data_IF_754655912556
#
_entry.id   IF_754655912556
#
_cell.length_a   1.000
_cell.length_b   1.000
_cell.length_c   1.000
_cell.angle_alpha   90.00
_cell.angle_beta   90.00
_cell.angle_gamma   90.00
#
_symmetry.space_group_name_H-M   'P 1'
#
loop_
_entity.id
_entity.type
_entity.pdbx_description
1 polymer ?
#
# COMPACT_ATOMS: atom_id res chain seq x y z
N UNK A 1 -13.19 14.77 15.70
CA UNK A 1 -12.31 15.90 14.99
C UNK A 1 -12.27 16.77 15.25
N UNK A 2 -10.63 16.58 16.14
CA UNK A 2 -10.40 17.41 16.87
C UNK A 2 -9.94 19.02 16.26
N UNK A 3 -10.09 20.11 17.06
CA UNK A 3 -9.16 21.60 15.98
C UNK A 3 -7.88 21.67 15.63
N UNK A 4 -7.03 20.82 15.94
CA UNK A 4 -5.55 20.73 15.85
C UNK A 4 -5.46 19.87 14.15
N UNK A 5 -6.41 19.09 14.12
CA UNK A 5 -6.51 18.12 12.62
C UNK A 5 -6.85 18.90 11.63
N UNK A 6 -7.82 19.93 11.77
CA UNK A 6 -8.15 21.19 11.03
C UNK A 6 -7.02 22.04 10.32
N UNK A 7 -6.13 22.57 11.51
CA UNK A 7 -5.79 23.06 11.21
C UNK A 7 -4.41 23.13 10.77
N UNK A 8 -3.59 21.78 10.84
CA UNK A 8 -2.81 21.03 9.92
C UNK A 8 -3.46 20.68 8.31
N UNK A 9 -4.46 20.48 8.31
CA UNK A 9 -5.35 20.47 6.90
C UNK A 9 -5.05 21.44 5.82
N UNK A 10 -5.34 22.91 6.36
CA UNK A 10 -5.32 24.17 5.67
C UNK A 10 -3.63 25.08 5.91
N UNK A 11 -2.84 24.14 6.88
CA UNK A 11 -1.63 24.20 6.53
C UNK A 11 -0.98 23.38 5.19
N UNK A 12 -1.57 22.37 5.06
CA UNK A 12 -0.88 21.39 4.27
C UNK A 12 -1.46 21.74 2.34
N UNK A 13 -2.51 22.23 2.38
CA UNK A 13 -3.69 22.86 1.15
C UNK A 13 -2.67 23.97 0.96
N UNK A 14 -2.58 25.01 1.83
CA UNK A 14 -1.75 25.93 1.19
C UNK A 14 -0.53 26.24 0.90
N UNK A 15 0.41 24.92 1.87
CA UNK A 15 2.10 24.21 0.97
C UNK A 15 1.52 23.51 -0.10
N UNK A 16 0.60 22.77 -0.40
CA UNK A 16 0.28 22.21 -1.54
C UNK A 16 0.31 23.37 -2.92
N UNK A 17 -0.51 24.52 -2.93
CA UNK A 17 -0.40 25.37 -3.91
C UNK A 17 0.58 26.26 -4.22
N UNK A 18 1.01 26.71 -3.13
CA UNK A 18 3.01 26.80 -3.48
C UNK A 18 3.65 26.39 -4.05
N UNK A 19 3.49 24.67 -4.14
CA UNK A 19 4.71 24.31 -5.09
C UNK A 19 3.92 23.92 -6.47
N UNK A 20 2.53 24.09 -6.20
CA UNK A 20 1.80 23.99 -8.10
C UNK A 20 1.99 24.88 -8.41
N UNK A 21 1.53 26.44 -8.03
CA UNK A 21 2.56 27.62 -8.84
C UNK A 21 3.66 27.30 -9.32
N UNK A 22 4.68 26.98 -8.63
CA UNK A 22 5.86 26.83 -9.09
C UNK A 22 6.34 25.53 -10.34
N UNK A 23 5.29 24.86 -10.68
CA UNK A 23 5.57 23.36 -11.37
C UNK A 23 5.42 23.89 -12.84
N UNK A 24 5.91 23.53 -13.41
CA UNK A 24 5.68 23.92 -15.41
C UNK A 24 4.30 23.05 -15.38
N UNK A 25 3.63 23.73 -16.75
CA UNK A 25 2.14 23.30 -17.16
C UNK A 25 2.58 21.58 -17.44
N UNK A 26 3.54 20.66 -17.67
CA UNK A 26 3.30 19.43 -17.86
C UNK A 26 3.47 18.58 -16.16
N UNK A 27 4.03 19.27 -15.04
CA UNK A 27 4.04 18.88 -13.96
C UNK A 27 3.00 19.18 -12.98
N UNK A 28 2.23 19.99 -13.33
CA UNK A 28 0.38 20.41 -13.61
C UNK A 28 -0.23 19.29 -13.38
N UNK A 29 -0.43 19.10 -14.94
CA UNK A 29 -1.29 17.79 -15.19
C UNK A 29 -0.63 16.58 -14.86
N UNK A 30 0.28 16.20 -14.47
CA UNK A 30 0.91 15.24 -13.97
C UNK A 30 0.27 15.40 -12.20
N UNK A 31 0.31 16.56 -11.20
CA UNK A 31 0.05 15.66 -10.02
C UNK A 31 -1.51 16.25 -10.08
N UNK A 32 -2.63 16.60 -11.11
CA UNK A 32 -3.74 16.70 -10.81
C UNK A 32 -3.84 15.19 -11.25
N UNK A 33 -3.47 14.40 -12.56
CA UNK A 33 -3.76 13.14 -12.53
C UNK A 33 -3.63 12.07 -11.42
N UNK A 34 -2.55 12.83 -10.89
CA UNK A 34 -2.76 11.81 -9.32
C UNK A 34 -3.12 11.94 -8.30
N UNK A 35 -3.79 13.50 -8.01
CA UNK A 35 -4.61 13.53 -6.97
C UNK A 35 -6.31 13.31 -7.26
N UNK A 36 -6.65 13.06 -8.66
CA UNK A 36 -7.76 12.29 -9.22
C UNK A 36 -7.09 10.93 -8.97
N UNK A 37 -6.59 10.27 -9.38
CA UNK A 37 -6.29 9.03 -8.38
C UNK A 37 -6.39 8.76 -7.44
N UNK A 38 -5.91 9.74 -6.29
CA UNK A 38 -5.91 9.67 -4.91
C UNK A 38 -7.57 9.86 -4.73
N UNK A 39 -8.42 10.42 -4.92
CA UNK A 39 -9.87 11.05 -5.00
C UNK A 39 -10.94 9.84 -5.27
N UNK A 40 -9.80 8.97 -6.25
CA UNK A 40 -10.89 8.07 -6.63
C UNK A 40 -10.55 6.75 -6.23
N UNK A 41 -9.78 6.68 -5.52
CA UNK A 41 -9.62 5.67 -4.40
C UNK A 41 -10.71 5.49 -3.09
N UNK A 42 -11.18 6.57 -2.87
CA UNK A 42 -11.63 6.87 -1.53
C UNK A 42 -10.88 7.40 -0.51
N UNK A 43 -12.09 7.98 0.75
CA UNK A 43 -11.07 8.03 1.87
C UNK A 43 -10.56 6.17 2.10
N UNK A 44 -9.54 6.45 2.42
CA UNK A 44 -8.92 5.16 3.06
C UNK A 44 -9.11 5.08 4.45
N UNK A 45 -10.53 5.23 4.69
CA UNK A 45 -11.21 4.50 6.30
C UNK A 45 -9.82 3.44 7.07
N UNK A 46 -9.28 4.39 7.68
CA UNK A 46 -8.72 3.76 8.59
C UNK A 46 -10.17 3.30 9.68
N UNK A 47 -10.25 2.20 9.14
CA UNK A 47 -11.58 1.85 9.65
C UNK A 47 -12.48 0.31 9.05
N UNK A 48 -11.71 -1.07 9.16
CA UNK A 48 -12.01 -1.72 9.99
C UNK A 48 -10.71 -1.96 11.19
N UNK A 49 -11.16 -2.43 12.11
CA UNK A 49 -9.83 -2.71 13.59
C UNK A 49 -10.03 -4.14 12.65
N UNK A 50 -8.60 -4.20 12.57
CA UNK A 50 -7.73 -5.75 12.75
C UNK A 50 -8.80 -6.38 13.59
N UNK A 51 -9.38 -7.45 13.17
CA UNK A 51 -10.11 -8.65 13.77
C UNK A 51 -8.81 -9.07 14.28
N UNK A 52 -8.30 -9.10 15.88
CA UNK A 52 -7.26 -9.94 16.19
C UNK A 52 -7.43 -11.79 15.95
N UNK A 53 -6.67 -12.02 15.98
CA UNK A 53 -6.53 -13.63 15.54
C UNK A 53 -7.55 -14.33 16.48
N UNK A 54 -8.55 -13.94 16.49
CA UNK A 54 -9.51 -15.55 16.38
C UNK A 54 -9.05 -16.77 15.99
N UNK A 55 -8.23 -17.71 16.65
CA UNK A 55 -7.72 -19.01 16.66
C UNK A 55 -9.02 -19.75 15.39
N UNK A 56 -9.06 -19.40 14.08
CA UNK A 56 -9.87 -19.84 13.05
C UNK A 56 -9.18 -20.33 12.27
N UNK A 57 -9.22 -21.54 11.05
CA UNK A 57 -8.66 -22.18 10.03
C UNK A 57 -7.63 -21.42 8.97
N UNK A 58 -6.58 -20.91 8.68
CA UNK A 58 -5.57 -20.09 7.64
C UNK A 58 -6.90 -20.08 6.57
N UNK A 59 -7.68 -18.97 6.79
CA UNK A 59 -7.98 -18.15 5.14
C UNK A 59 -7.59 -18.48 3.87
N UNK A 60 -7.72 -18.81 2.73
CA UNK A 60 -7.84 -18.32 1.77
C UNK A 60 -6.71 -17.32 1.29
N UNK A 61 -5.97 -16.80 0.20
CA UNK A 61 -5.86 -15.68 0.21
C UNK A 61 -6.80 -15.34 -1.05
N UNK A 62 -7.32 -14.45 -1.12
CA UNK A 62 -8.45 -13.27 -1.59
C UNK A 62 -7.63 -13.74 -3.54
N UNK A 63 -8.28 -14.49 -4.38
CA UNK A 63 -8.25 -14.09 -5.98
C UNK A 63 -8.00 -13.04 -6.92
N UNK A 64 -7.28 -12.01 -6.25
CA UNK A 64 -7.22 -10.36 -7.33
C UNK A 64 -6.48 -10.60 -8.06
N UNK A 65 -6.57 -10.88 -9.51
CA UNK A 65 -5.81 -10.64 -10.67
C UNK A 65 -4.98 -9.94 -10.70
N UNK A 66 -3.84 -9.68 -11.49
CA UNK A 66 -2.24 -8.76 -11.92
C UNK A 66 -3.29 -8.11 -12.67
N UNK A 67 -3.32 -7.02 -12.95
CA UNK A 67 -4.04 -5.74 -14.14
C UNK A 67 -2.78 -5.72 -15.23
N UNK A 68 -3.19 -5.51 -16.19
CA UNK A 68 -1.88 -5.40 -17.36
C UNK A 68 -0.90 -4.05 -16.84
N UNK A 69 -1.25 -3.00 -16.53
CA UNK A 69 -0.44 -2.20 -16.13
C UNK A 69 -0.46 -1.69 -14.53
N UNK A 70 0.43 -2.39 -13.72
CA UNK A 70 0.34 -2.27 -12.23
C UNK A 70 1.44 -1.13 -12.33
N UNK A 71 1.34 -0.39 -11.24
CA UNK A 71 2.06 0.38 -10.29
C UNK A 71 2.78 -0.50 -9.26
N UNK A 72 3.93 -0.42 -8.61
CA UNK A 72 4.40 -0.88 -7.32
C UNK A 72 3.71 -0.31 -6.12
N UNK A 73 2.95 0.96 -6.15
CA UNK A 73 1.74 1.18 -4.39
C UNK A 73 0.22 0.10 -5.03
N UNK A 74 0.10 0.43 -6.23
CA UNK A 74 -1.03 -0.63 -6.68
C UNK A 74 -1.36 -2.04 -6.52
N UNK A 75 -0.05 -2.81 -6.91
CA UNK A 75 0.88 -4.02 -6.30
C UNK A 75 0.28 -4.26 -5.15
N UNK A 76 1.06 -2.98 -3.87
CA UNK A 76 0.77 -3.15 -3.13
C UNK A 76 -0.50 -3.20 -2.36
N UNK A 77 -1.42 -2.22 -2.76
CA UNK A 77 -2.41 -2.65 -2.57
C UNK A 77 -3.81 -3.79 -2.67
N UNK A 78 -3.13 -4.28 -3.77
CA UNK A 78 -3.67 -5.65 -4.04
C UNK A 78 -2.93 -6.90 -3.16
N UNK A 79 -1.97 -6.59 -3.07
CA UNK A 79 -1.38 -7.79 -1.63
C UNK A 79 -1.96 -7.87 -0.82
N UNK A 80 -2.06 -6.00 0.00
CA UNK A 80 -2.66 -6.27 0.83
C UNK A 80 -4.44 -6.58 0.97
N UNK A 81 -5.34 -6.33 -0.06
CA UNK A 81 -6.31 -7.02 0.02
C UNK A 81 -6.47 -8.71 -0.18
N UNK A 82 -5.53 -9.01 -1.64
CA UNK A 82 -5.23 -10.46 -1.19
C UNK A 82 -4.95 -11.49 0.09
N UNK A 83 -4.21 -11.12 1.03
CA UNK A 83 -3.49 -11.25 2.34
C UNK A 83 -4.33 -10.56 3.56
N UNK A 84 -5.30 -10.28 3.82
CA UNK A 84 -6.38 -9.87 4.99
C UNK A 84 -5.92 -9.87 6.48
N UNK A 85 -5.22 -11.69 6.02
CA UNK A 85 -4.59 -12.55 7.34
C UNK A 85 -3.39 -11.85 7.98
N UNK A 86 -2.43 -11.48 7.30
CA UNK A 86 -0.98 -11.04 7.48
C UNK A 86 -1.44 -9.84 7.86
N UNK A 87 0.00 -10.03 8.77
CA UNK A 87 0.23 -8.25 10.15
C UNK A 87 0.64 -7.60 8.89
N UNK A 88 0.27 -6.66 8.66
CA UNK A 88 0.97 -5.20 8.11
C UNK A 88 2.02 -4.71 8.04
N UNK A 89 2.08 -4.78 9.95
CA UNK A 89 2.97 -4.15 10.15
C UNK A 89 4.74 -4.69 10.08
N UNK A 90 4.33 -6.40 9.63
CA UNK A 90 5.67 -7.17 9.17
C UNK A 90 5.74 -7.02 8.03
N UNK A 91 4.77 -6.60 7.21
CA UNK A 91 5.00 -6.08 5.78
C UNK A 91 5.65 -5.00 5.17
N UNK A 92 5.19 -4.24 5.74
CA UNK A 92 5.39 -2.82 5.97
C UNK A 92 6.95 -2.23 5.86
N UNK A 93 7.65 -2.35 6.96
CA UNK A 93 9.56 -2.56 6.32
C UNK A 93 9.71 -2.89 5.08
N UNK A 94 9.89 -4.08 4.69
CA UNK A 94 10.22 -5.10 3.40
C UNK A 94 9.92 -4.37 2.16
N UNK A 95 8.18 -4.12 2.33
CA UNK A 95 7.94 -3.34 1.26
C UNK A 95 8.22 -2.25 0.79
N UNK A 96 8.69 -1.26 2.28
CA UNK A 96 9.19 0.47 2.39
C UNK A 96 10.93 0.19 1.62
N UNK A 97 11.03 -1.09 1.54
CA UNK A 97 12.70 -1.30 1.44
C UNK A 97 12.11 -1.20 -0.59
N UNK A 98 11.78 -1.93 -0.97
CA UNK A 98 12.02 -2.36 -2.33
C UNK A 98 10.93 -1.29 -3.00
N UNK A 99 10.29 -0.82 -2.59
CA UNK A 99 9.59 0.75 -2.70
C UNK A 99 10.38 1.39 -2.77
N UNK A 100 10.87 2.06 -2.18
CA UNK A 100 12.56 3.06 -1.78
C UNK A 100 13.98 2.44 -3.12
N UNK A 101 13.97 1.18 -3.37
CA UNK A 101 14.65 0.90 -4.20
C UNK A 101 14.33 0.73 -5.92
N UNK A 102 12.87 0.91 -6.32
CA UNK A 102 12.42 1.62 -7.47
C UNK A 102 12.50 2.66 -7.23
N UNK A 103 12.71 3.46 -6.46
CA UNK A 103 12.33 5.57 -6.69
C UNK A 103 13.94 5.64 -6.63
N UNK A 104 14.71 4.69 -6.01
CA UNK A 104 16.38 5.65 -6.68
C UNK A 104 16.99 4.95 -7.28
N UNK A 105 17.11 3.57 -7.34
CA UNK A 105 17.66 2.82 -8.57
C UNK A 105 16.60 2.64 -9.87
N UNK A 106 15.70 3.58 -10.20
CA UNK A 106 14.92 2.80 -11.25
C UNK A 106 14.66 1.92 -11.65
N UNK A 107 14.22 0.67 -11.10
CA UNK A 107 14.26 -0.67 -10.78
C UNK A 107 12.38 -0.44 -11.68
N UNK A 108 12.55 -2.01 -12.77
CA UNK A 108 11.53 -2.01 -13.54
C UNK A 108 10.00 -1.94 -12.53
N UNK A 109 8.86 -1.87 -12.46
CA UNK A 109 8.07 -1.49 -11.84
C UNK A 109 7.45 -3.14 -11.56
N UNK A 110 7.48 -3.95 -13.10
CA UNK A 110 7.21 -4.93 -13.10
C UNK A 110 8.00 -6.13 -12.09
N UNK A 111 9.40 -5.87 -12.39
CA UNK A 111 10.44 -6.73 -11.13
C UNK A 111 9.84 -6.80 -9.74
N UNK A 112 9.98 -5.47 -9.25
CA UNK A 112 9.64 -4.65 -7.86
C UNK A 112 8.17 -5.52 -7.24
N UNK A 113 7.09 -5.59 -8.27
CA UNK A 113 6.15 -5.98 -8.15
C UNK A 113 6.02 -7.59 -7.88
N UNK A 114 6.92 -7.90 -8.74
CA UNK A 114 7.26 -9.49 -8.68
C UNK A 114 7.89 -10.08 -7.50
N UNK A 115 9.07 -9.15 -6.98
CA UNK A 115 9.46 -9.27 -5.72
C UNK A 115 8.22 -8.85 -4.31
N UNK A 116 7.23 -8.33 -4.67
CA UNK A 116 6.59 -8.03 -3.60
C UNK A 116 5.55 -9.33 -3.55
N UNK A 117 4.95 -9.42 -4.58
CA UNK A 117 4.46 -11.03 -4.77
C UNK A 117 4.75 -12.43 -3.80
N UNK A 118 6.58 -12.25 -4.14
CA UNK A 118 7.23 -13.50 -3.00
C UNK A 118 7.04 -13.44 -2.09
N UNK A 119 7.75 -11.68 -1.66
CA UNK A 119 7.79 -11.80 -0.41
C UNK A 119 6.49 -11.64 0.41
N UNK A 120 4.93 -11.32 -0.25
CA UNK A 120 3.92 -12.12 0.54
C UNK A 120 3.14 -13.44 0.73
N UNK A 121 3.54 -13.89 -0.14
CA UNK A 121 3.32 -15.37 -0.60
C UNK A 121 4.32 -16.31 0.96
N UNK A 122 5.67 -16.02 0.74
CA UNK A 122 6.01 -16.32 1.70
C UNK A 122 5.56 -16.09 3.41
N UNK A 123 5.06 -14.72 4.05
CA UNK A 123 5.04 -14.72 4.81
C UNK A 123 3.65 -15.38 5.04
N UNK A 124 2.37 -15.50 4.28
CA UNK A 124 1.61 -16.33 3.92
C UNK A 124 1.52 -18.09 4.17
N UNK A 125 2.90 -18.19 3.75
CA UNK A 125 3.47 -19.75 4.10
C UNK A 125 3.62 -19.98 5.55
N UNK A 126 4.54 -19.02 6.37
CA UNK A 126 4.92 -18.84 7.38
C UNK A 126 3.80 -18.52 8.27
N UNK A 127 2.40 -18.19 7.97
CA UNK A 127 1.59 -17.69 8.71
C UNK A 127 0.56 -18.83 8.86
N UNK A 128 0.63 -20.01 7.66
CA UNK A 128 -0.08 -21.23 7.38
C UNK A 128 0.61 -21.97 8.13
N UNK A 129 1.89 -22.41 8.31
CA UNK A 129 2.56 -23.32 9.43
C UNK A 129 2.17 -22.77 10.85
N UNK A 130 2.36 -21.66 10.96
CA UNK A 130 2.01 -21.07 12.24
C UNK A 130 0.36 -21.83 12.95
N UNK A 131 -0.50 -21.47 12.03
CA UNK A 131 -1.90 -21.40 12.31
C UNK A 131 -1.71 -23.38 12.61
N UNK A 132 -1.47 -24.24 11.88
CA UNK A 132 -1.21 -25.05 11.62
C UNK A 132 -0.54 -25.92 13.01
N UNK A 133 0.25 -25.25 13.86
CA UNK A 133 0.94 -25.38 15.11
C UNK A 133 2.08 -26.61 14.37
N UNK A 134 2.57 -26.19 13.28
CA UNK A 134 4.19 -26.42 13.14
C UNK A 134 5.51 -25.81 13.46
N UNK A 135 5.03 -25.75 14.86
CA UNK A 135 6.50 -24.88 15.53
C UNK A 135 7.57 -26.12 15.99
N UNK A 136 8.82 -25.61 14.86
CA UNK A 136 9.96 -26.67 15.09
C UNK A 136 10.77 -25.86 15.97
#
# INVERSE_FOLDING_TARGET
MSATDRDDAEALQARLLALFRRLTATDRQALLRFAEFLAAQGPVEASSPAKAPGGGTPEPPCDIPRPAQESVIQALRRLAKTYPMLDRRELLAPSSELVTQHMMYGRAAEEVIDELERLYREHYEAYRKRCRGEEA
#
